data_IF_330456649025
#
_entry.id   IF_330456649025
#
_cell.length_a   1.000
_cell.length_b   1.000
_cell.length_c   1.000
_cell.angle_alpha   90.00
_cell.angle_beta   90.00
_cell.angle_gamma   90.00
#
_symmetry.space_group_name_H-M   'P 1'
#
loop_
_entity.id
_entity.type
_entity.pdbx_description
1 polymer ?
#
# COMPACT_ATOMS: atom_id res chain seq x y z
N UNK A 1 17.74 7.75 0.94
CA UNK A 1 17.31 8.25 2.13
C UNK A 1 15.87 7.25 2.09
N UNK A 2 15.52 6.44 3.17
CA UNK A 2 14.70 5.62 3.29
C UNK A 2 13.73 6.45 3.16
N UNK A 3 12.39 5.73 3.14
CA UNK A 3 11.04 6.40 3.17
C UNK A 3 10.64 6.66 4.72
N UNK A 4 10.01 7.43 5.02
CA UNK A 4 9.61 7.83 6.53
C UNK A 4 8.30 7.22 6.80
N UNK A 5 8.57 5.96 7.27
CA UNK A 5 7.22 5.48 8.00
C UNK A 5 6.48 6.04 9.53
N UNK A 6 5.10 5.99 9.95
CA UNK A 6 4.50 4.84 8.69
C UNK A 6 3.90 6.33 7.50
N UNK A 7 3.64 5.52 6.62
CA UNK A 7 2.52 6.45 5.00
C UNK A 7 1.22 6.18 5.07
N UNK A 8 0.36 7.05 5.69
CA UNK A 8 -1.16 7.31 5.51
C UNK A 8 -1.34 7.82 4.09
N UNK A 9 -2.41 7.03 3.12
CA UNK A 9 -2.79 7.22 2.22
C UNK A 9 -4.39 6.45 1.81
N UNK A 10 -5.18 7.47 1.23
CA UNK A 10 -6.44 7.21 0.80
C UNK A 10 -6.58 6.43 -0.21
N UNK A 11 -6.94 4.70 0.08
CA UNK A 11 -7.00 4.09 -1.03
C UNK A 11 -7.84 3.66 -1.52
N UNK A 12 -8.53 2.74 -2.54
CA UNK A 12 -10.11 2.03 -2.47
C UNK A 12 -9.31 1.10 -2.47
N UNK A 13 -11.04 0.21 -1.78
CA UNK A 13 -11.01 -0.91 -1.37
C UNK A 13 -12.83 -1.80 -1.63
N UNK A 14 -11.95 -3.08 -2.25
CA UNK A 14 -13.72 -3.66 -2.46
C UNK A 14 -13.44 -4.89 -1.32
N UNK A 15 -14.84 -4.57 -0.64
CA UNK A 15 -15.19 -5.13 0.56
C UNK A 15 -15.55 -7.45 0.04
N UNK A 16 -14.58 -7.99 0.49
CA UNK A 16 -14.61 -9.65 -0.04
C UNK A 16 -16.00 -9.87 0.83
N UNK A 17 -16.56 -9.18 1.76
CA UNK A 17 -17.74 -9.86 2.05
C UNK A 17 -19.24 -9.43 1.85
N UNK A 18 -19.41 -8.03 1.11
CA UNK A 18 -20.22 -7.58 0.78
C UNK A 18 -20.58 -6.89 -0.53
N UNK A 19 -19.10 -7.03 -1.40
CA UNK A 19 -19.09 -6.18 -2.91
C UNK A 19 -19.00 -5.22 -2.75
N UNK A 20 -18.74 -4.30 -2.21
CA UNK A 20 -19.23 -2.68 -1.66
C UNK A 20 -17.59 -2.13 -2.05
N UNK A 21 -17.81 -1.28 -2.78
CA UNK A 21 -16.14 -0.62 -3.28
C UNK A 21 -16.43 1.10 -2.09
N UNK A 22 -15.18 1.27 -1.85
CA UNK A 22 -14.81 2.06 -0.64
C UNK A 22 -13.54 2.84 -0.51
N UNK A 23 -13.50 4.02 -0.33
CA UNK A 23 -11.84 4.86 0.40
C UNK A 23 -11.68 4.51 1.46
N UNK A 24 -10.66 4.42 2.18
CA UNK A 24 -10.40 4.67 3.43
C UNK A 24 -8.64 4.36 3.48
N UNK A 25 -8.66 5.48 4.64
CA UNK A 25 -7.14 5.65 4.93
C UNK A 25 -6.24 3.97 5.15
N UNK A 26 -5.58 3.64 4.52
CA UNK A 26 -4.75 2.72 4.73
C UNK A 26 -3.19 3.83 5.44
N UNK A 27 -3.29 2.45 6.48
CA UNK A 27 -1.52 2.48 7.55
C UNK A 27 -0.94 1.73 7.49
N UNK A 28 0.30 1.93 6.34
CA UNK A 28 1.44 1.49 6.50
C UNK A 28 2.58 1.14 7.37
N UNK A 29 2.98 0.76 7.86
CA UNK A 29 3.37 0.55 9.35
C UNK A 29 5.01 0.01 9.03
N UNK A 30 4.73 -0.80 8.29
CA UNK A 30 5.24 -1.92 8.21
C UNK A 30 5.95 -2.27 6.76
N UNK A 31 6.77 -2.37 5.80
CA UNK A 31 7.21 -2.66 4.51
C UNK A 31 8.60 -4.21 4.65
N UNK A 32 7.74 -4.76 3.58
CA UNK A 32 8.98 -5.95 3.00
C UNK A 32 9.91 -5.80 2.06
N UNK A 33 10.60 -5.40 2.02
CA UNK A 33 11.53 -5.44 0.84
C UNK A 33 11.47 -6.80 -0.27
N UNK A 34 10.50 -6.16 -1.49
CA UNK A 34 10.44 -7.68 -2.24
C UNK A 34 11.62 -7.74 -3.64
N UNK A 35 11.87 -6.32 -3.90
CA UNK A 35 12.76 -6.11 -5.50
C UNK A 35 13.20 -4.87 -5.40
N UNK A 36 14.40 -4.77 -6.11
CA UNK A 36 15.00 -3.55 -6.43
C UNK A 36 15.67 -3.36 -7.52
N UNK A 37 15.25 -2.49 -8.51
CA UNK A 37 16.31 -2.48 -10.11
C UNK A 37 16.63 -0.67 -10.45
N UNK A 38 18.23 -0.47 -11.05
CA UNK A 38 18.23 0.67 -11.53
C UNK A 38 17.69 0.72 -12.54
N UNK A 39 17.08 2.06 -12.70
CA UNK A 39 16.56 2.85 -13.63
C UNK A 39 17.10 3.89 -13.75
N UNK A 40 16.71 4.83 -15.30
CA UNK A 40 17.15 5.65 -15.61
C UNK A 40 17.00 7.43 -14.53
N UNK A 41 16.36 7.09 -13.67
CA UNK A 41 16.43 8.36 -12.59
C UNK A 41 16.66 7.70 -11.03
N UNK A 42 16.94 6.72 -10.62
CA UNK A 42 17.52 5.72 -10.26
C UNK A 42 17.44 4.50 -9.45
N UNK A 43 17.25 4.12 -8.22
CA UNK A 43 16.79 2.50 -8.23
C UNK A 43 15.42 3.12 -7.64
N UNK A 44 14.85 2.33 -8.43
CA UNK A 44 13.29 1.47 -7.74
C UNK A 44 13.11 0.71 -6.94
N UNK A 45 12.35 0.55 -6.33
CA UNK A 45 12.15 -0.43 -4.73
C UNK A 45 10.76 -0.94 -5.19
N UNK A 46 10.56 -1.68 -4.96
CA UNK A 46 9.03 -2.82 -4.89
C UNK A 46 9.10 -3.21 -3.07
N UNK A 47 8.14 -2.97 -2.31
CA UNK A 47 8.10 -3.19 -0.90
C UNK A 47 6.81 -4.39 -1.53
N UNK A 48 6.36 -5.27 0.11
CA UNK A 48 5.11 -5.79 0.47
C UNK A 48 4.47 -4.77 1.67
N UNK A 49 2.93 -4.62 1.76
CA UNK A 49 2.89 -4.28 3.42
C UNK A 49 1.56 -4.93 3.02
N UNK A 50 1.25 -5.33 4.87
CA UNK A 50 -0.22 -5.45 4.99
C UNK A 50 -0.63 -3.92 5.88
N UNK A 51 -1.87 -3.84 5.34
CA UNK A 51 -2.97 -3.03 6.10
C UNK A 51 -4.42 -3.37 6.77
N UNK A 52 -4.70 -2.76 7.95
CA UNK A 52 -5.74 -3.44 8.76
C UNK A 52 -7.05 -2.56 7.55
N UNK A 53 -8.32 -2.63 7.33
CA UNK A 53 -9.19 -2.21 7.03
C UNK A 53 -10.59 -2.66 7.14
N UNK A 54 -11.36 -1.96 7.55
CA UNK A 54 -12.74 -2.07 7.78
C UNK A 54 -13.84 -1.59 6.93
N UNK A 55 -15.14 -2.38 6.58
CA UNK A 55 -16.03 -1.84 5.45
C UNK A 55 -16.79 -1.17 6.42
N UNK A 56 -16.96 -0.23 5.68
CA UNK A 56 -17.89 1.30 5.85
C UNK A 56 -19.55 0.47 6.15
N UNK A 57 -19.66 -0.44 5.48
CA UNK A 57 -20.93 -0.76 5.30
C UNK A 57 -21.35 -1.92 5.69
N UNK A 58 -20.61 -3.27 6.28
CA UNK A 58 -21.22 -4.16 6.57
C UNK A 58 -20.25 -4.73 7.99
N UNK A 59 -19.07 -3.71 8.26
CA UNK A 59 -18.40 -3.68 9.15
C UNK A 59 -17.39 -4.74 9.33
N UNK A 60 -17.06 -5.30 8.48
CA UNK A 60 -16.13 -6.55 7.98
C UNK A 60 -14.98 -6.04 8.11
N UNK A 61 -13.85 -6.38 8.99
CA UNK A 61 -12.14 -6.03 8.93
C UNK A 61 -11.63 -7.11 8.26
N UNK A 62 -11.30 -6.79 7.60
CA UNK A 62 -9.50 -7.86 7.46
C UNK A 62 -8.39 -7.10 6.70
N UNK A 63 -7.66 -8.04 6.68
CA UNK A 63 -6.21 -7.61 6.63
C UNK A 63 -5.85 -7.49 5.44
N UNK A 64 -5.46 -6.38 4.13
CA UNK A 64 -4.78 -6.27 3.08
C UNK A 64 -4.10 -6.21 2.80
N UNK A 65 -3.60 -7.12 2.19
CA UNK A 65 -2.46 -6.88 1.34
C UNK A 65 -2.10 -5.80 -0.16
N UNK A 66 -1.06 -5.13 0.19
CA UNK A 66 -0.59 -4.22 -1.37
C UNK A 66 0.79 -4.26 -1.07
N UNK A 67 0.91 -3.27 -2.55
CA UNK A 67 2.30 -3.52 -3.01
C UNK A 67 2.49 -1.93 -3.15
N UNK A 68 4.01 -1.49 -2.82
CA UNK A 68 4.65 -0.01 -2.54
C UNK A 68 5.91 0.21 -3.64
N UNK A 69 5.84 0.98 -4.75
CA UNK A 69 6.79 1.17 -5.50
C UNK A 69 7.40 2.49 -5.36
N UNK A 70 8.75 2.65 -4.92
CA UNK A 70 9.65 3.94 -5.25
C UNK A 70 10.05 4.02 -6.34
N UNK A 71 9.71 5.07 -6.98
CA UNK A 71 10.97 5.54 -7.96
C UNK A 71 10.98 7.05 -8.40
N UNK A 72 12.50 7.75 -8.15
CA UNK A 72 13.98 7.57 -7.77
C UNK A 72 13.46 7.03 -6.04
N UNK A 73 14.53 6.09 -5.33
CA UNK A 73 14.89 6.10 -4.46
C UNK A 73 14.25 6.86 -3.41
N UNK A 74 13.31 6.79 -2.43
CA UNK A 74 12.51 7.81 -1.19
C UNK A 74 11.44 8.78 -1.62
N UNK A 75 10.80 8.22 -3.24
CA UNK A 75 9.87 8.99 -3.90
C UNK A 75 8.97 8.01 -4.40
N UNK A 76 8.03 7.84 -3.28
CA UNK A 76 6.55 6.67 -3.53
C UNK A 76 6.06 7.45 -5.24
N UNK A 77 5.78 6.25 -6.03
CA UNK A 77 5.69 5.99 -7.73
C UNK A 77 4.44 5.43 -7.46
N UNK A 78 3.57 4.24 -6.79
CA UNK A 78 2.85 3.82 -6.61
C UNK A 78 2.33 3.24 -5.41
N UNK A 79 0.96 3.25 -5.27
CA UNK A 79 0.48 2.08 -4.31
C UNK A 79 -0.89 1.47 -4.59
N UNK A 80 -0.55 -0.31 -4.82
CA UNK A 80 -1.74 -0.55 -5.04
C UNK A 80 -1.78 -1.87 -3.86
N UNK A 81 -3.18 -2.54 -4.06
CA UNK A 81 -3.64 -3.57 -2.84
C UNK A 81 -4.70 -4.72 -4.00
N UNK A 82 -3.92 -5.65 -3.85
CA UNK A 82 -3.79 -7.15 -3.94
C UNK A 82 -5.19 -7.76 -3.77
#
# INVERSE_FOLDING_TARGET
MSMELPITEIIGFTCPKCNVEFSASALIQDLEHVNSDERGMGTENQYDFITQVQCTNCKHGWDAEGELWEYPSGAINLIEIK
#
